data_IF_362874945111
#
_entry.id   IF_362874945111
#
_cell.length_a   1.000
_cell.length_b   1.000
_cell.length_c   1.000
_cell.angle_alpha   90.00
_cell.angle_beta   90.00
_cell.angle_gamma   90.00
#
_symmetry.space_group_name_H-M   'P 1'
#
loop_
_entity.id
_entity.type
_entity.pdbx_description
1 polymer ?
#
# COMPACT_ATOMS: atom_id res chain seq x y z
N UNK A 1 -12.78 -6.04 10.42
CA UNK A 1 -12.51 -6.97 9.09
C UNK A 1 -12.96 -8.52 9.46
N UNK A 2 -12.91 -9.41 8.71
CA UNK A 2 -13.51 -10.42 8.41
C UNK A 2 -12.54 -11.32 9.65
N UNK A 3 -12.67 -12.09 10.73
CA UNK A 3 -11.59 -12.39 11.34
C UNK A 3 -10.91 -13.73 10.32
N UNK A 4 -11.95 -14.75 9.52
CA UNK A 4 -10.76 -15.37 8.95
C UNK A 4 -9.65 -14.82 7.77
N UNK A 5 -9.91 -13.42 6.92
CA UNK A 5 -9.34 -12.79 6.68
C UNK A 5 -7.87 -12.37 7.78
N UNK A 6 -7.90 -12.03 8.62
CA UNK A 6 -6.93 -11.85 9.57
C UNK A 6 -6.53 -13.17 9.91
N UNK A 7 -6.98 -14.07 10.25
CA UNK A 7 -6.28 -15.59 10.12
C UNK A 7 -5.33 -16.15 8.84
N UNK A 8 -6.07 -15.71 7.84
CA UNK A 8 -5.35 -16.48 6.11
C UNK A 8 -3.83 -15.57 6.64
N UNK A 9 -4.14 -13.82 6.71
CA UNK A 9 -3.21 -12.76 6.54
C UNK A 9 -2.20 -13.79 7.59
N UNK A 10 -2.33 -13.73 9.07
CA UNK A 10 -1.07 -13.91 9.72
C UNK A 10 -0.60 -15.55 9.61
N UNK A 11 -0.96 -16.60 8.97
CA UNK A 11 -0.53 -17.28 8.54
C UNK A 11 0.32 -17.67 7.55
N UNK A 12 0.21 -16.39 6.75
CA UNK A 12 1.50 -16.11 5.52
C UNK A 12 2.53 -14.80 6.14
N UNK A 13 2.24 -14.29 7.21
CA UNK A 13 3.51 -13.94 7.31
C UNK A 13 4.78 -14.56 8.64
N UNK A 14 5.35 -15.15 7.59
CA UNK A 14 5.89 -16.21 8.05
C UNK A 14 7.53 -15.20 8.29
N UNK A 15 8.40 -15.70 8.73
CA UNK A 15 9.75 -15.11 9.11
C UNK A 15 10.49 -14.73 7.68
N UNK A 16 10.43 -15.95 6.56
CA UNK A 16 11.18 -15.30 5.21
C UNK A 16 9.94 -14.24 4.68
N UNK A 17 8.58 -14.50 4.56
CA UNK A 17 7.99 -13.24 3.53
C UNK A 17 8.41 -11.89 4.16
N UNK A 18 8.37 -11.97 5.93
CA UNK A 18 9.04 -10.40 6.64
C UNK A 18 10.40 -9.98 6.52
N UNK A 19 11.09 -10.72 5.79
CA UNK A 19 12.34 -10.48 5.46
C UNK A 19 12.28 -9.40 4.04
N UNK A 20 11.62 -10.71 3.32
CA UNK A 20 11.48 -10.21 1.93
C UNK A 20 10.74 -8.45 2.00
N UNK A 21 9.60 -8.48 2.50
CA UNK A 21 8.94 -7.05 2.59
C UNK A 21 9.89 -6.03 3.21
N UNK A 22 10.60 -6.28 4.66
CA UNK A 22 11.31 -5.38 4.55
C UNK A 22 12.59 -5.02 3.85
N UNK A 23 13.10 -5.67 3.30
CA UNK A 23 13.90 -5.33 2.06
C UNK A 23 13.45 -4.28 0.82
N UNK A 24 12.14 -5.09 0.45
CA UNK A 24 12.00 -4.24 -0.56
C UNK A 24 10.83 -2.39 -0.60
N UNK A 25 10.49 -2.62 0.91
CA UNK A 25 10.24 -1.47 1.89
C UNK A 25 11.46 -0.62 1.69
N UNK A 26 12.71 -1.16 2.15
CA UNK A 26 13.80 0.21 2.45
C UNK A 26 13.82 0.19 1.18
N UNK A 27 14.39 -0.77 -0.03
CA UNK A 27 14.52 -0.10 -1.32
C UNK A 27 13.38 0.64 -2.12
N UNK A 28 11.99 0.45 -1.90
CA UNK A 28 11.09 1.40 -2.52
C UNK A 28 11.47 2.76 -1.78
N UNK A 29 10.85 2.75 -0.73
CA UNK A 29 10.86 4.21 0.01
C UNK A 29 11.81 4.74 1.05
N UNK A 30 12.95 3.93 0.42
CA UNK A 30 14.70 4.66 1.35
C UNK A 30 14.13 3.81 2.55
N UNK A 31 15.70 3.45 3.51
CA UNK A 31 15.79 3.36 4.64
C UNK A 31 15.04 4.31 5.64
N UNK A 32 15.25 5.53 5.60
CA UNK A 32 14.95 6.66 6.51
C UNK A 32 13.30 6.53 6.59
N UNK A 33 12.52 6.74 5.60
CA UNK A 33 11.05 7.50 5.65
C UNK A 33 10.61 5.43 6.05
N UNK A 34 11.07 4.03 5.30
CA UNK A 34 10.85 2.99 5.54
C UNK A 34 10.83 2.53 7.24
N UNK A 35 12.18 3.33 8.18
CA UNK A 35 12.31 3.42 9.40
C UNK A 35 11.36 3.98 9.86
N UNK A 36 10.91 5.08 9.71
CA UNK A 36 9.49 5.76 10.26
C UNK A 36 8.61 5.25 10.33
N UNK A 37 8.38 4.50 8.95
CA UNK A 37 6.97 3.97 8.71
C UNK A 37 7.13 2.73 9.56
N UNK A 38 8.13 1.98 10.11
CA UNK A 38 7.82 1.06 10.91
C UNK A 38 8.50 1.42 12.85
N UNK A 39 8.96 2.57 12.54
CA UNK A 39 8.82 2.78 14.23
C UNK A 39 7.25 3.56 14.98
N UNK A 40 6.60 4.09 13.61
CA UNK A 40 5.31 4.58 13.69
C UNK A 40 4.36 3.16 14.46
N UNK A 41 4.81 1.83 14.33
CA UNK A 41 3.98 0.85 14.59
C UNK A 41 2.77 0.74 15.43
N UNK A 42 2.80 1.69 16.53
CA UNK A 42 1.83 2.14 16.97
C UNK A 42 0.61 2.99 16.37
N UNK A 43 1.02 3.65 15.66
CA UNK A 43 -0.37 4.57 14.53
C UNK A 43 -0.54 3.68 13.61
N UNK A 44 -0.46 2.52 13.30
CA UNK A 44 -0.76 2.05 12.35
C UNK A 44 -0.27 2.03 10.96
N UNK A 45 -1.12 1.08 9.87
CA UNK A 45 -0.67 1.46 8.20
C UNK A 45 -0.88 2.54 7.94
N UNK A 46 -1.72 3.61 8.34
CA UNK A 46 -2.92 4.25 7.56
C UNK A 46 -1.67 5.45 6.15
N UNK A 47 -0.67 5.71 6.41
CA UNK A 47 -0.06 6.42 5.30
C UNK A 47 0.07 5.39 4.45
N UNK A 48 0.80 4.34 4.22
CA UNK A 48 0.51 3.42 3.56
C UNK A 48 -0.74 3.08 2.64
N UNK A 49 -1.85 2.74 3.22
CA UNK A 49 -2.95 2.96 3.03
C UNK A 49 -3.52 4.01 2.22
N UNK A 50 -3.37 5.28 2.62
CA UNK A 50 -3.70 6.54 2.08
C UNK A 50 -2.36 6.84 0.67
N UNK A 51 -1.38 6.08 0.93
CA UNK A 51 -0.89 6.32 -0.42
C UNK A 51 -0.95 5.59 -1.44
N UNK A 52 -1.17 4.20 -1.39
CA UNK A 52 -1.69 3.02 -1.88
C UNK A 52 -3.14 3.57 -2.90
N UNK A 53 -4.08 4.30 -1.90
CA UNK A 53 -5.00 4.91 -2.47
C UNK A 53 -5.03 5.74 -3.84
N UNK A 54 -4.52 6.98 -3.17
CA UNK A 54 -3.90 7.87 -4.17
C UNK A 54 -3.14 7.30 -5.42
N UNK A 55 -2.37 6.32 -5.27
CA UNK A 55 -1.67 5.71 -7.09
C UNK A 55 -2.88 5.37 -7.28
N UNK A 56 -3.50 4.56 -6.95
CA UNK A 56 -5.28 4.34 -7.71
C UNK A 56 -5.86 4.97 -8.14
N UNK A 57 -6.07 6.35 -7.63
CA UNK A 57 -6.82 7.36 -8.14
C UNK A 57 -6.49 7.68 -9.60
N UNK A 58 -4.85 7.82 -9.08
CA UNK A 58 -4.24 8.64 -10.29
C UNK A 58 -4.33 8.06 -11.56
N UNK A 59 -4.57 6.72 -11.50
CA UNK A 59 -5.06 6.15 -13.13
C UNK A 59 -4.45 6.64 -14.68
N UNK A 60 -5.54 7.50 -14.54
CA UNK A 60 -5.40 8.26 -15.62
C UNK A 60 -4.80 9.83 -15.52
N UNK A 61 -3.91 9.98 -14.64
CA UNK A 61 -3.64 11.37 -14.06
C UNK A 61 -1.82 11.35 -13.41
N UNK A 62 -1.26 9.82 -13.95
CA UNK A 62 -0.35 9.46 -13.45
C UNK A 62 1.36 10.13 -13.51
N UNK A 63 0.88 11.91 -14.66
CA UNK A 63 1.71 12.75 -14.63
C UNK A 63 1.71 13.67 -13.49
N UNK A 64 0.22 14.27 -13.07
CA UNK A 64 -0.25 15.08 -11.88
C UNK A 64 0.00 14.60 -10.64
N UNK A 65 0.04 13.17 -10.52
CA UNK A 65 0.62 12.48 -9.39
C UNK A 65 1.83 12.93 -9.18
N UNK A 66 2.91 12.41 -10.11
CA UNK A 66 4.56 13.07 -9.91
C UNK A 66 5.00 14.35 -9.60
N UNK A 67 4.06 14.82 -10.43
CA UNK A 67 4.70 16.41 -10.26
C UNK A 67 3.97 17.05 -8.93
N UNK A 68 2.65 16.67 -8.21
CA UNK A 68 2.33 17.33 -7.10
C UNK A 68 3.14 16.56 -5.63
N UNK A 69 3.35 15.04 -5.93
CA UNK A 69 4.61 14.64 -5.23
C UNK A 69 6.19 15.21 -5.21
N UNK A 70 6.27 15.81 -6.28
CA UNK A 70 7.71 16.23 -6.36
C UNK A 70 7.99 17.59 -5.81
N UNK A 71 6.77 18.56 -6.58
CA UNK A 71 6.71 20.01 -6.18
C UNK A 71 5.89 20.63 -4.90
N UNK A 72 4.89 20.11 -4.82
CA UNK A 72 3.94 20.27 -3.58
C UNK A 72 4.25 20.02 -2.28
N UNK A 73 4.28 21.10 -1.43
CA UNK A 73 4.25 21.19 -0.16
C UNK A 73 3.71 20.30 0.62
N UNK A 74 4.56 19.40 1.61
CA UNK A 74 4.00 18.52 2.57
C UNK A 74 3.22 19.19 3.25
N UNK A 75 1.89 18.32 3.53
CA UNK A 75 0.60 19.24 4.78
C UNK A 75 1.61 19.01 6.13
N UNK A 76 1.21 20.00 6.91
CA UNK A 76 1.83 20.50 8.31
C UNK A 76 1.53 19.27 9.50
N UNK A 77 0.53 18.08 8.97
CA UNK A 77 0.39 17.10 10.35
C UNK A 77 1.26 15.79 9.62
N UNK A 78 1.50 15.26 10.84
CA UNK A 78 2.41 13.99 10.26
C UNK A 78 2.15 13.49 9.23
N UNK A 79 0.42 12.81 9.53
CA UNK A 79 -0.08 11.62 8.60
C UNK A 79 0.20 11.96 7.17
N UNK A 80 -0.40 13.36 6.75
CA UNK A 80 -0.32 14.11 5.09
C UNK A 80 1.34 14.38 5.08
N UNK A 81 1.93 14.20 5.99
CA UNK A 81 3.81 14.26 5.59
C UNK A 81 4.24 13.23 5.00
N UNK A 82 3.82 12.07 6.14
CA UNK A 82 4.47 10.77 5.95
C UNK A 82 4.10 10.38 3.94
N UNK A 83 2.64 10.69 3.87
CA UNK A 83 2.07 10.42 2.66
C UNK A 83 2.34 10.29 1.64
N UNK A 84 2.92 12.16 1.76
CA UNK A 84 3.67 12.97 0.62
C UNK A 84 4.75 12.53 0.74
N UNK A 85 5.85 11.91 1.71
CA UNK A 85 7.10 11.29 1.78
C UNK A 85 7.34 9.98 1.06
N UNK A 86 6.29 9.26 1.33
CA UNK A 86 5.92 8.14 0.28
C UNK A 86 5.75 8.18 -1.33
N UNK A 87 5.27 9.32 -1.98
CA UNK A 87 4.69 9.38 -3.03
C UNK A 87 5.88 9.99 -3.56
N UNK A 88 6.97 11.46 -2.93
CA UNK A 88 7.96 11.61 -3.21
C UNK A 88 8.92 10.70 -3.44
N UNK A 89 9.01 9.60 -2.26
CA UNK A 89 10.05 8.44 -2.67
C UNK A 89 9.78 7.72 -4.01
N UNK A 90 8.34 7.25 -3.98
CA UNK A 90 8.17 6.52 -5.05
C UNK A 90 8.35 7.13 -6.15
N UNK A 91 7.78 9.03 -6.72
CA UNK A 91 8.11 9.53 -7.72
C UNK A 91 9.40 9.53 -8.03
N UNK A 92 10.40 9.72 -7.50
CA UNK A 92 12.08 9.23 -7.70
C UNK A 92 12.73 8.41 -8.18
N UNK A 93 11.60 7.16 -8.17
CA UNK A 93 12.55 6.44 -8.62
C UNK A 93 11.31 5.53 -9.86
N UNK A 94 10.00 6.10 -9.63
CA UNK A 94 9.52 5.43 -10.78
C UNK A 94 9.26 6.57 -11.68
N UNK A 95 9.28 7.22 -12.90
CA UNK A 95 9.51 8.25 -13.74
C UNK A 95 8.07 7.84 -14.59
N UNK A 96 7.28 8.71 -14.53
CA UNK A 96 5.59 8.51 -15.21
C UNK A 96 4.95 7.68 -15.37
N UNK A 97 4.52 6.53 -14.41
CA UNK A 97 3.96 4.96 -14.06
C UNK A 97 2.93 5.32 -15.21
N UNK A 98 2.59 4.20 -15.65
CA UNK A 98 1.91 4.00 -16.33
C UNK A 98 0.62 2.91 -15.31
N UNK A 99 -0.91 2.99 -15.84
CA UNK A 99 -1.87 2.07 -14.92
C UNK A 99 -1.23 0.94 -14.21
N UNK A 100 -1.28 -0.15 -14.90
CA UNK A 100 -0.27 -1.21 -14.49
C UNK A 100 0.83 -0.99 -13.15
N UNK A 101 1.61 0.08 -13.95
CA UNK A 101 2.38 0.07 -12.89
C UNK A 101 2.42 0.65 -10.90
N UNK A 102 1.32 1.99 -11.69
CA UNK A 102 0.60 2.58 -10.57
C UNK A 102 -0.61 1.07 -9.51
N UNK A 103 -0.85 0.30 -10.12
CA UNK A 103 -1.84 -0.78 -9.70
C UNK A 103 -0.63 -1.96 -8.57
N UNK A 104 0.40 -2.26 -9.34
CA UNK A 104 1.27 -2.70 -8.52
C UNK A 104 2.14 -2.02 -7.23
N UNK A 105 2.13 -1.14 -7.74
CA UNK A 105 3.06 0.00 -6.95
C UNK A 105 1.79 -0.06 -5.47
N UNK A 106 1.09 0.26 -5.61
CA UNK A 106 -0.05 0.40 -4.96
C UNK A 106 -0.55 -1.24 -3.69
N UNK A 107 -0.35 -2.36 -4.54
CA UNK A 107 -0.43 -3.47 -3.70
C UNK A 107 0.53 -3.58 -2.98
N UNK A 108 2.02 -3.17 -3.22
CA UNK A 108 3.48 -3.28 -2.99
C UNK A 108 3.12 -2.33 -1.36
N UNK A 109 2.91 -0.75 -1.58
CA UNK A 109 2.21 -0.25 -0.30
C UNK A 109 1.16 -1.02 0.59
N UNK A 110 0.38 -1.82 0.62
CA UNK A 110 -0.78 -2.61 1.06
C UNK A 110 0.20 -3.71 1.71
N UNK A 111 1.03 -4.44 1.02
CA UNK A 111 1.06 -5.28 1.81
C UNK A 111 2.53 -5.11 2.58
N UNK A 112 3.30 -3.94 2.57
CA UNK A 112 4.15 -3.38 3.54
C UNK A 112 3.54 -3.03 4.70
N UNK A 113 1.91 -2.42 4.70
CA UNK A 113 1.13 -1.88 5.25
C UNK A 113 0.65 -3.14 6.49
N UNK A 114 0.47 -4.28 5.88
CA UNK A 114 0.05 -5.70 6.20
C UNK A 114 1.34 -5.80 7.41
N UNK A 115 2.11 -5.80 7.05
CA UNK A 115 3.66 -6.04 7.67
C UNK A 115 3.76 -5.31 8.58
N UNK A 116 3.98 -3.88 8.78
CA UNK A 116 3.76 -3.19 9.38
C UNK A 116 2.68 -3.40 10.80
N UNK A 117 1.37 -3.86 10.27
CA UNK A 117 0.34 -3.99 11.02
C UNK A 117 0.56 -5.59 12.13
N UNK A 118 1.05 -6.52 11.31
CA UNK A 118 1.66 -7.90 11.85
C UNK A 118 2.43 -7.90 12.71
N UNK A 119 3.83 -7.07 12.54
CA UNK A 119 4.98 -6.82 13.73
C UNK A 119 4.40 -6.15 14.74
N UNK A 120 3.24 -4.96 14.86
CA UNK A 120 2.58 -4.75 15.87
C UNK A 120 1.41 -5.41 16.75
N UNK A 121 1.10 -6.59 16.26
CA UNK A 121 0.07 -7.50 16.71
C UNK A 121 -1.51 -7.14 16.56
N UNK A 122 -1.53 -6.04 15.55
CA UNK A 122 -2.79 -5.12 15.07
C UNK A 122 -3.31 -5.33 14.16
N UNK A 123 -3.30 -6.56 13.18
CA UNK A 123 -3.66 -6.91 12.10
C UNK A 123 -5.53 -6.92 11.72
N UNK A 124 -6.09 -6.96 12.74
CA UNK A 124 -7.43 -7.06 13.17
C UNK A 124 -7.76 -5.60 13.00
N UNK A 125 -6.95 -4.18 12.69
CA UNK A 125 -7.19 -3.05 12.65
C UNK A 125 -6.49 -2.40 11.41
N UNK A 126 -6.17 -3.54 10.49
CA UNK A 126 -5.29 -3.08 9.22
C UNK A 126 -5.96 -2.57 8.16
N UNK A 127 -5.84 -1.11 8.06
CA UNK A 127 -6.77 -0.76 6.46
C UNK A 127 -6.13 -1.40 5.47
N UNK A 128 -4.97 -1.22 5.68
CA UNK A 128 -4.22 -2.09 3.91
C UNK A 128 -4.90 -3.67 4.17
N UNK A 129 -5.04 -4.17 4.69
CA UNK A 129 -5.96 -5.79 4.76
C UNK A 129 -7.14 -5.49 4.27
N UNK A 130 -7.38 -4.93 5.15
CA UNK A 130 -9.50 -4.26 4.53
C UNK A 130 -9.32 -3.71 2.97
N UNK A 131 -8.75 -3.30 2.51
CA UNK A 131 -8.92 -2.10 1.36
C UNK A 131 -8.27 -3.82 0.47
N UNK A 132 -7.34 -4.40 0.38
CA UNK A 132 -6.42 -5.33 -0.35
C UNK A 132 -7.92 -6.39 -0.42
N UNK A 133 -8.33 -7.03 0.50
CA UNK A 133 -9.36 -7.73 1.09
C UNK A 133 -10.78 -7.44 -0.23
N UNK A 134 -11.27 -6.16 0.27
CA UNK A 134 -11.94 -5.77 -0.68
C UNK A 134 -11.88 -5.40 -2.28
N UNK A 135 -10.57 -5.38 -2.81
CA UNK A 135 -10.41 -5.08 -3.70
C UNK A 135 -9.85 -6.28 -4.87
N UNK A 136 -9.64 -7.20 -4.13
CA UNK A 136 -9.72 -8.90 -4.54
C UNK A 136 -11.07 -9.57 -4.43
N UNK A 137 -11.63 -9.25 -3.38
CA UNK A 137 -13.01 -9.57 -3.52
C UNK A 137 -13.76 -8.98 -4.64
N UNK A 138 -13.49 -7.78 -5.02
CA UNK A 138 -14.48 -7.09 -6.42
C UNK A 138 -13.61 -7.97 -7.43
N UNK A 139 -12.66 -8.02 -7.78
CA UNK A 139 -12.04 -8.61 -8.92
C UNK A 139 -12.40 -10.07 -9.13
N UNK A 140 -12.55 -10.71 -8.22
CA UNK A 140 -12.76 -11.81 -8.13
C UNK A 140 -15.01 -12.24 -9.06
N UNK A 141 -15.51 -11.45 -7.99
CA UNK A 141 -17.29 -11.30 -8.67
C UNK A 141 -16.90 -10.65 -10.19
N UNK A 142 -16.04 -9.57 -10.77
CA UNK A 142 -16.25 -8.87 -12.03
C UNK A 142 -15.71 -10.26 -12.75
N UNK A 143 -15.03 -11.49 -12.29
CA UNK A 143 -14.12 -12.61 -13.44
C UNK A 143 -15.50 -13.12 -13.27
N UNK A 144 -16.03 -13.64 -12.10
CA UNK A 144 -17.46 -14.76 -12.19
C UNK A 144 -18.67 -14.17 -12.88
N UNK A 145 -18.92 -13.18 -13.41
CA UNK A 145 -19.73 -12.29 -13.64
C UNK A 145 -19.78 -12.40 -14.85
N UNK A 146 -18.04 -11.88 -15.43
CA UNK A 146 -18.09 -11.69 -16.73
C UNK A 146 -18.32 -13.13 -17.29
N UNK A 147 -17.50 -14.51 -16.89
CA UNK A 147 -17.70 -15.93 -17.36
C UNK A 147 -18.94 -16.43 -17.54
N UNK A 148 -19.91 -15.88 -16.40
CA UNK A 148 -21.09 -15.77 -16.57
C UNK A 148 -22.32 -15.40 -17.96
N UNK A 149 -21.38 -14.63 -18.37
CA UNK A 149 -21.97 -13.97 -19.60
C UNK A 149 -21.75 -14.58 -20.67
N UNK A 150 -20.81 -15.26 -20.51
CA UNK A 150 -19.83 -15.69 -21.53
C UNK A 150 -20.51 -17.52 -22.31
N UNK A 151 -21.34 -17.93 -21.30
CA UNK A 151 -22.38 -18.85 -21.56
C UNK A 151 -23.62 -18.65 -22.21
#
# INVERSE_FOLDING_TARGET
MNEEVVQLAANVVTEGWRSAVAKEGADLLGRGLWRKVQTSTRRGCDPLAAAARRLLEAKEQAHELVADALVGAPPADWAGACVAGVLRNYAKKVPIPGEEVLAISAHALRIMGIYSCAMAGILNRCRCLDDLAESMAKAKLEEVLAAGLSE
#
